data_IF_716999191052
#
_entry.id   IF_716999191052
#
_cell.length_a   1.000
_cell.length_b   1.000
_cell.length_c   1.000
_cell.angle_alpha   90.00
_cell.angle_beta   90.00
_cell.angle_gamma   90.00
#
_symmetry.space_group_name_H-M   'P 1'
#
loop_
_entity.id
_entity.type
_entity.pdbx_description
1 polymer ?
#
# COMPACT_ATOMS: atom_id res chain seq x y z
N UNK A 1 -22.24 8.02 39.92
CA UNK A 1 -20.78 7.04 39.95
C UNK A 1 -20.77 6.06 38.63
N UNK A 2 -19.44 6.47 37.91
CA UNK A 2 -19.27 5.50 36.48
C UNK A 2 -18.79 4.19 36.93
N UNK A 3 -19.93 3.15 36.63
CA UNK A 3 -19.45 2.02 36.88
C UNK A 3 -18.20 1.34 35.84
N UNK A 4 -17.09 0.94 36.42
CA UNK A 4 -15.70 0.37 35.72
C UNK A 4 -16.44 -0.87 35.15
N UNK A 5 -16.14 -1.15 33.79
CA UNK A 5 -16.54 -2.34 33.46
C UNK A 5 -15.04 -3.04 33.45
N UNK A 6 -14.99 -4.13 33.73
CA UNK A 6 -13.67 -4.60 33.03
C UNK A 6 -13.80 -5.08 32.03
N UNK A 7 -12.26 -5.54 31.21
CA UNK A 7 -12.12 -5.63 30.00
C UNK A 7 -12.61 -6.95 29.22
N UNK A 8 -13.43 -7.96 30.18
CA UNK A 8 -14.62 -9.30 29.97
C UNK A 8 -15.71 -8.70 29.62
N UNK A 9 -15.96 -7.99 30.62
CA UNK A 9 -17.51 -7.38 30.58
C UNK A 9 -17.71 -6.67 29.41
N UNK A 10 -16.55 -5.87 28.79
CA UNK A 10 -16.93 -5.22 27.88
C UNK A 10 -17.23 -5.87 26.43
N UNK A 11 -16.11 -6.91 26.54
CA UNK A 11 -16.28 -8.04 25.33
C UNK A 11 -17.61 -8.86 25.48
N UNK A 12 -18.14 -9.26 26.66
CA UNK A 12 -19.76 -9.77 26.62
C UNK A 12 -20.46 -9.01 26.47
N UNK A 13 -20.75 -7.81 26.86
CA UNK A 13 -21.89 -6.86 26.39
C UNK A 13 -21.83 -6.63 24.80
N UNK A 14 -20.99 -6.62 24.09
CA UNK A 14 -20.53 -6.60 22.94
C UNK A 14 -21.06 -7.88 22.11
N UNK A 15 -20.72 -8.71 22.75
CA UNK A 15 -21.03 -9.96 21.84
C UNK A 15 -22.76 -10.22 21.97
N UNK A 16 -23.27 -10.42 23.32
CA UNK A 16 -24.28 -10.61 23.25
C UNK A 16 -25.37 -9.05 22.81
N UNK A 17 -25.15 -8.12 22.05
CA UNK A 17 -25.05 -7.25 21.15
C UNK A 17 -25.85 -7.48 20.09
N UNK A 18 -25.00 -8.77 19.45
CA UNK A 18 -24.79 -9.13 17.84
C UNK A 18 -25.92 -10.59 18.02
N UNK A 19 -26.39 -10.89 18.61
CA UNK A 19 -27.37 -12.16 18.81
C UNK A 19 -28.71 -11.74 18.03
N UNK A 20 -29.07 -10.18 18.08
CA UNK A 20 -30.44 -10.27 18.31
C UNK A 20 -30.42 -9.42 16.26
N UNK A 21 -30.37 -8.89 15.61
CA UNK A 21 -30.50 -8.49 14.59
C UNK A 21 -30.59 -9.43 13.30
N UNK A 22 -31.82 -10.09 12.39
CA UNK A 22 -32.20 -10.87 11.71
C UNK A 22 -31.78 -9.83 10.55
N UNK A 23 -31.08 -10.19 10.01
CA UNK A 23 -29.96 -9.94 8.58
C UNK A 23 -30.82 -10.73 7.53
N UNK A 24 -32.01 -10.03 7.01
CA UNK A 24 -32.93 -10.38 6.12
C UNK A 24 -31.95 -10.39 4.54
N UNK A 25 -31.29 -11.52 3.93
CA UNK A 25 -31.12 -12.14 2.97
C UNK A 25 -31.81 -11.34 1.01
N UNK A 26 -31.06 -9.81 1.17
CA UNK A 26 -31.62 -8.92 0.03
C UNK A 26 -30.15 -9.06 -1.29
N UNK A 27 -30.26 -9.45 -2.17
CA UNK A 27 -30.33 -9.36 -3.50
C UNK A 27 -28.66 -8.72 -3.96
N UNK A 28 -27.99 -10.09 -4.27
CA UNK A 28 -26.42 -9.78 -5.36
C UNK A 28 -26.95 -8.96 -6.46
N UNK A 29 -26.20 -7.68 -6.36
CA UNK A 29 -26.08 -6.47 -6.98
C UNK A 29 -24.40 -7.21 -7.84
N UNK A 30 -24.26 -7.09 -9.06
CA UNK A 30 -23.30 -8.00 -10.00
C UNK A 30 -22.07 -6.44 -9.35
N UNK A 31 -21.30 -6.73 -9.27
CA UNK A 31 -20.23 -5.70 -9.15
C UNK A 31 -19.01 -6.13 -9.93
N UNK A 32 -18.61 -5.56 -11.19
CA UNK A 32 -18.10 -6.20 -12.00
C UNK A 32 -16.35 -5.93 -11.56
N UNK A 33 -15.46 -7.24 -11.40
CA UNK A 33 -14.48 -7.84 -11.21
C UNK A 33 -13.59 -6.96 -11.69
N UNK A 34 -12.61 -5.60 -11.20
CA UNK A 34 -11.81 -5.47 -11.98
C UNK A 34 -10.39 -6.31 -12.08
N UNK A 35 -9.81 -6.81 -13.04
CA UNK A 35 -8.97 -7.81 -13.37
C UNK A 35 -7.58 -7.19 -12.79
N UNK A 36 -6.92 -6.80 -12.08
CA UNK A 36 -5.57 -6.98 -11.52
C UNK A 36 -4.72 -7.78 -12.17
N UNK A 37 -3.72 -7.38 -13.30
CA UNK A 37 -2.78 -8.06 -13.79
C UNK A 37 -1.54 -7.31 -13.36
N UNK A 38 -0.82 -7.82 -12.56
CA UNK A 38 0.15 -7.56 -11.73
C UNK A 38 1.15 -8.55 -12.38
N UNK A 39 2.10 -7.53 -13.14
CA UNK A 39 3.19 -8.32 -14.28
C UNK A 39 4.61 -8.83 -13.33
N UNK A 40 4.37 -10.54 -12.97
CA UNK A 40 5.27 -11.07 -11.48
C UNK A 40 6.77 -10.88 -12.68
N UNK A 41 7.36 -10.55 -12.32
CA UNK A 41 9.30 -10.94 -12.74
C UNK A 41 10.02 -11.00 -11.26
N UNK A 42 10.05 -12.52 -11.09
CA UNK A 42 10.83 -13.16 -10.44
C UNK A 42 12.01 -13.74 -10.81
N UNK A 43 13.17 -13.10 -11.10
CA UNK A 43 14.34 -13.63 -11.41
C UNK A 43 15.13 -14.29 -10.45
N UNK A 44 14.81 -15.32 -9.97
CA UNK A 44 15.75 -15.88 -8.86
C UNK A 44 17.12 -16.65 -9.97
N UNK A 45 18.36 -16.05 -9.56
CA UNK A 45 19.73 -16.41 -9.94
C UNK A 45 20.41 -16.59 -9.22
N UNK A 46 20.30 -17.59 -8.54
CA UNK A 46 21.47 -18.07 -7.39
C UNK A 46 22.45 -18.43 -8.28
N UNK A 47 23.93 -17.61 -8.13
CA UNK A 47 25.21 -18.10 -9.01
C UNK A 47 26.26 -17.70 -8.10
N UNK A 48 26.95 -18.84 -7.65
CA UNK A 48 28.24 -19.18 -6.70
C UNK A 48 29.20 -18.37 -7.34
N UNK A 49 30.08 -18.04 -6.27
CA UNK A 49 31.63 -17.05 -6.37
C UNK A 49 32.35 -18.36 -6.97
N UNK A 50 33.11 -17.24 -7.97
CA UNK A 50 34.37 -18.81 -7.92
C UNK A 50 35.76 -18.05 -8.53
N UNK A 51 36.50 -17.38 -7.61
CA UNK A 51 37.57 -16.64 -7.79
C UNK A 51 38.65 -17.95 -8.68
N UNK A 52 38.53 -17.87 -9.78
CA UNK A 52 40.22 -17.75 -10.54
C UNK A 52 40.78 -16.95 -11.39
N UNK A 53 41.85 -15.87 -10.66
CA UNK A 53 42.65 -15.28 -11.83
C UNK A 53 43.03 -16.65 -12.69
N UNK A 54 43.51 -15.82 -13.96
CA UNK A 54 44.69 -16.25 -14.55
C UNK A 54 44.54 -15.19 -16.07
N UNK A 55 45.85 -14.15 -16.46
CA UNK A 55 46.26 -13.09 -17.22
C UNK A 55 46.91 -13.95 -18.39
N UNK A 56 45.96 -13.18 -19.49
CA UNK A 56 46.98 -12.21 -20.43
C UNK A 56 45.87 -12.04 -21.79
N UNK A 57 46.36 -10.38 -21.85
CA UNK A 57 46.29 -9.89 -22.85
C UNK A 57 45.78 -10.42 -24.32
N UNK A 58 45.13 -9.53 -25.11
CA UNK A 58 45.40 -9.07 -26.28
C UNK A 58 44.53 -7.83 -26.31
N UNK A 59 44.40 -6.51 -26.49
CA UNK A 59 44.21 -5.39 -26.67
C UNK A 59 43.78 -5.45 -28.18
N UNK A 60 42.89 -5.42 -28.60
CA UNK A 60 42.46 -4.34 -29.43
C UNK A 60 41.88 -3.46 -29.59
N UNK A 61 42.43 -2.17 -29.98
CA UNK A 61 41.66 -1.17 -30.30
C UNK A 61 40.63 -0.91 -30.96
N UNK A 62 39.67 -1.16 -29.98
CA UNK A 62 38.08 -0.80 -30.95
C UNK A 62 38.05 1.04 -30.34
N UNK A 63 38.21 1.68 -31.55
CA UNK A 63 37.66 3.17 -31.41
C UNK A 63 36.24 3.25 -30.94
N UNK A 64 36.17 4.07 -29.74
CA UNK A 64 34.59 3.88 -29.15
C UNK A 64 33.54 4.72 -30.21
N UNK A 65 32.84 3.97 -30.73
CA UNK A 65 31.47 4.51 -31.82
C UNK A 65 30.66 5.44 -31.08
N UNK A 66 31.02 6.70 -31.12
CA UNK A 66 29.87 8.05 -30.94
C UNK A 66 29.31 7.86 -31.91
N UNK A 67 27.88 8.25 -31.50
CA UNK A 67 26.36 8.49 -31.74
C UNK A 67 25.98 9.97 -31.76
N UNK A 68 25.39 10.58 -32.63
CA UNK A 68 24.90 11.97 -32.21
C UNK A 68 23.21 12.26 -32.73
N UNK A 69 22.63 12.24 -31.94
CA UNK A 69 21.20 12.81 -31.87
C UNK A 69 21.07 13.95 -32.93
N UNK A 70 19.50 13.55 -33.61
CA UNK A 70 19.12 14.34 -34.78
C UNK A 70 19.59 15.89 -34.82
N UNK A 71 19.63 16.39 -33.90
CA UNK A 71 19.99 18.17 -33.38
C UNK A 71 21.39 17.90 -33.31
N UNK A 72 22.00 16.79 -32.74
CA UNK A 72 23.43 17.51 -32.39
C UNK A 72 23.58 17.69 -31.10
N UNK A 73 22.62 17.75 -29.80
CA UNK A 73 22.73 17.93 -28.97
C UNK A 73 23.02 16.75 -28.11
N UNK A 74 22.81 15.91 -28.21
CA UNK A 74 22.78 14.66 -27.09
C UNK A 74 24.01 13.39 -28.30
N UNK A 75 24.99 13.01 -27.32
CA UNK A 75 25.58 12.29 -28.12
C UNK A 75 25.97 10.86 -27.10
N UNK A 76 26.25 9.60 -27.59
CA UNK A 76 26.14 8.55 -26.83
C UNK A 76 27.54 7.69 -27.43
N UNK A 77 27.86 7.37 -26.37
CA UNK A 77 29.06 6.29 -26.75
C UNK A 77 29.03 5.09 -26.45
N UNK A 78 29.84 4.19 -27.36
CA UNK A 78 29.54 2.82 -26.93
C UNK A 78 30.38 2.19 -25.48
N UNK A 79 31.29 3.49 -25.48
CA UNK A 79 32.18 3.08 -24.07
C UNK A 79 31.51 3.04 -23.27
N UNK A 80 31.97 2.99 -21.94
CA UNK A 80 31.41 3.33 -20.44
C UNK A 80 32.39 4.52 -20.29
N UNK A 81 31.97 5.79 -20.21
CA UNK A 81 33.07 6.68 -19.50
C UNK A 81 34.38 6.36 -18.71
N UNK A 82 35.33 7.05 -18.99
CA UNK A 82 36.58 6.34 -18.23
C UNK A 82 36.15 6.65 -16.95
N UNK A 83 36.19 5.85 -15.92
CA UNK A 83 35.53 6.03 -14.29
C UNK A 83 36.53 7.37 -14.32
N UNK A 84 36.14 8.72 -14.31
CA UNK A 84 36.64 9.84 -13.22
C UNK A 84 36.48 9.06 -11.66
N UNK A 85 37.42 8.52 -11.35
CA UNK A 85 37.13 8.63 -9.45
C UNK A 85 37.69 10.40 -8.78
N UNK A 86 36.11 10.68 -9.02
CA UNK A 86 35.47 11.93 -8.07
C UNK A 86 35.71 11.14 -7.05
N UNK A 87 37.63 12.49 -6.76
CA UNK A 87 37.94 12.51 -5.15
C UNK A 87 36.66 12.85 -4.07
N UNK A 88 36.22 11.74 -3.42
CA UNK A 88 35.97 12.08 -2.14
C UNK A 88 34.86 13.20 -1.91
N UNK A 89 33.37 13.60 -2.30
CA UNK A 89 32.86 13.46 -1.73
C UNK A 89 31.43 12.50 -1.63
N UNK A 90 31.85 11.47 -2.23
CA UNK A 90 30.37 10.55 -1.23
C UNK A 90 30.43 10.79 0.28
N UNK A 91 29.42 11.57 0.57
CA UNK A 91 29.23 11.83 1.80
C UNK A 91 29.17 10.30 2.35
N UNK A 92 29.79 9.67 3.21
CA UNK A 92 29.65 8.95 4.05
C UNK A 92 28.64 9.02 5.14
N UNK A 93 27.36 9.33 4.12
CA UNK A 93 26.15 9.30 5.07
C UNK A 93 25.59 7.91 5.34
N UNK A 94 26.01 7.34 6.06
CA UNK A 94 25.31 6.02 7.12
C UNK A 94 23.73 6.63 6.38
N UNK A 95 23.46 5.57 6.17
CA UNK A 95 21.35 5.68 6.11
C UNK A 95 21.19 5.34 7.92
N UNK A 96 20.87 6.74 8.52
CA UNK A 96 20.36 6.95 9.78
C UNK A 96 18.89 7.38 9.38
N UNK A 97 18.50 6.58 10.49
CA UNK A 97 16.93 7.36 10.90
C UNK A 97 17.22 8.89 11.02
N UNK A 98 15.99 9.49 10.30
CA UNK A 98 16.02 10.81 10.14
C UNK A 98 16.18 11.51 12.00
N UNK A 99 16.60 12.57 12.36
CA UNK A 99 16.60 13.42 13.30
C UNK A 99 15.03 13.50 13.58
N UNK A 100 14.05 13.50 12.76
CA UNK A 100 12.93 14.86 12.44
C UNK A 100 12.27 13.17 12.80
N UNK A 101 12.22 11.38 12.30
CA UNK A 101 11.50 10.62 12.38
C UNK A 101 11.71 9.64 13.79
N UNK A 102 13.26 10.11 14.57
CA UNK A 102 13.23 10.05 16.21
C UNK A 102 13.03 10.75 16.93
N UNK A 103 12.02 12.15 16.73
CA UNK A 103 11.39 12.78 17.55
C UNK A 103 10.07 12.87 17.55
N UNK A 104 9.23 11.89 16.78
CA UNK A 104 7.92 12.16 16.03
C UNK A 104 7.80 10.44 16.14
N UNK A 105 8.65 9.70 15.93
CA UNK A 105 8.38 8.19 16.18
C UNK A 105 7.80 7.27 18.11
N UNK A 106 7.23 8.28 18.50
CA UNK A 106 6.68 7.75 19.92
C UNK A 106 6.41 6.40 20.61
N UNK A 107 5.16 6.06 19.52
CA UNK A 107 4.80 4.71 19.35
C UNK A 107 4.18 4.32 17.97
N UNK A 108 3.75 3.28 18.27
CA UNK A 108 3.63 2.50 17.32
C UNK A 108 2.84 3.21 15.79
N UNK A 109 1.47 3.65 16.16
CA UNK A 109 0.19 4.79 15.86
C UNK A 109 0.98 5.66 14.98
N UNK A 110 2.09 6.73 15.93
CA UNK A 110 2.03 7.95 15.19
C UNK A 110 3.75 7.66 14.40
N UNK A 111 4.67 6.79 14.26
CA UNK A 111 5.20 5.85 13.72
C UNK A 111 5.17 6.08 12.18
N UNK A 112 3.40 5.03 11.88
CA UNK A 112 2.83 4.66 10.57
C UNK A 112 2.50 6.11 10.18
N UNK A 113 2.04 7.21 11.35
CA UNK A 113 1.80 8.50 11.00
C UNK A 113 2.89 9.49 10.13
N UNK A 114 4.04 8.85 9.87
CA UNK A 114 4.83 9.65 9.68
C UNK A 114 5.14 9.23 8.03
N UNK A 115 4.54 8.06 7.86
CA UNK A 115 4.36 7.69 6.32
C UNK A 115 2.99 7.82 5.62
N UNK A 116 2.05 7.79 6.42
CA UNK A 116 0.50 8.08 6.50
C UNK A 116 0.08 9.36 6.78
N UNK A 117 0.57 10.48 6.28
CA UNK A 117 0.78 11.58 6.61
C UNK A 117 -0.85 12.15 7.08
N UNK A 118 -1.05 13.39 7.64
CA UNK A 118 -2.85 14.11 7.37
C UNK A 118 -2.78 14.30 6.50
N UNK A 119 -1.91 15.27 5.47
CA UNK A 119 -1.83 15.04 4.46
C UNK A 119 -2.97 14.76 3.22
N UNK A 120 -2.10 13.06 3.14
CA UNK A 120 -2.43 11.83 2.30
C UNK A 120 -3.56 11.62 2.92
N UNK A 121 -4.26 11.31 4.00
CA UNK A 121 -4.97 11.04 4.75
C UNK A 121 -6.31 11.82 4.30
N UNK A 122 -6.35 13.49 4.75
CA UNK A 122 -7.39 13.88 4.03
C UNK A 122 -7.67 14.22 2.54
N UNK A 123 -6.22 14.12 1.66
CA UNK A 123 -6.75 14.01 0.23
C UNK A 123 -7.64 12.63 0.05
N UNK A 124 -7.24 11.45 0.58
CA UNK A 124 -8.20 10.24 0.26
C UNK A 124 -9.45 10.25 0.57
N UNK A 125 -9.68 10.65 1.94
CA UNK A 125 -10.63 11.18 2.65
C UNK A 125 -11.70 11.95 1.91
N UNK A 126 -11.41 13.18 1.64
CA UNK A 126 -12.19 13.88 0.53
C UNK A 126 -12.28 13.65 -0.72
N UNK A 127 -11.66 13.09 -1.44
CA UNK A 127 -12.02 12.47 -3.04
C UNK A 127 -12.43 11.04 -2.86
N UNK A 128 -12.67 10.20 -1.39
CA UNK A 128 -13.31 9.17 -1.53
C UNK A 128 -14.92 9.21 -1.49
N UNK A 129 -14.82 10.41 -0.21
CA UNK A 129 -16.27 11.29 -0.20
C UNK A 129 -16.97 11.59 -1.08
N UNK A 130 -16.45 12.47 -2.21
CA UNK A 130 -16.89 13.14 -3.41
C UNK A 130 -17.24 11.64 -4.33
N UNK A 131 -16.20 10.71 -4.32
CA UNK A 131 -16.79 9.46 -5.71
C UNK A 131 -18.08 8.89 -4.66
N UNK A 132 -18.27 8.56 -3.45
CA UNK A 132 -18.54 7.82 -2.64
C UNK A 132 -20.34 8.38 -2.42
N UNK A 133 -20.34 9.81 -2.71
CA UNK A 133 -21.60 10.93 -2.90
C UNK A 133 -22.05 10.67 -4.30
N UNK A 134 -21.52 10.18 -5.38
CA UNK A 134 -21.99 10.63 -6.42
C UNK A 134 -22.23 8.92 -6.98
N UNK A 135 -21.44 7.80 -6.28
CA UNK A 135 -21.53 6.67 -6.24
C UNK A 135 -23.12 6.43 -5.53
N UNK A 136 -23.21 6.60 -4.22
CA UNK A 136 -24.15 5.93 -3.56
C UNK A 136 -25.25 7.03 -3.10
N UNK A 137 -24.95 8.48 -3.29
CA UNK A 137 -26.19 9.62 -3.30
C UNK A 137 -26.60 9.42 -1.58
N UNK A 138 -27.51 8.92 -0.82
CA UNK A 138 -27.76 9.20 0.06
C UNK A 138 -27.55 7.93 1.09
N UNK A 139 -27.32 6.67 0.49
CA UNK A 139 -26.83 5.73 1.06
C UNK A 139 -25.50 6.15 1.71
N UNK A 140 -24.63 7.10 0.92
CA UNK A 140 -23.01 7.31 1.58
C UNK A 140 -23.22 7.35 3.03
N UNK A 141 -22.53 7.23 3.86
CA UNK A 141 -21.61 7.91 5.38
C UNK A 141 -20.46 7.90 4.99
N UNK A 142 -20.24 9.10 5.50
CA UNK A 142 -18.86 9.54 5.88
C UNK A 142 -17.72 8.21 5.86
N UNK A 143 -16.78 8.44 5.34
CA UNK A 143 -15.92 7.02 5.33
C UNK A 143 -14.90 7.28 6.51
N UNK A 144 -15.16 6.37 7.14
CA UNK A 144 -13.97 5.97 8.27
C UNK A 144 -12.42 5.33 7.49
N UNK A 145 -11.39 6.37 7.15
CA UNK A 145 -10.08 5.15 6.37
C UNK A 145 -9.42 4.83 7.43
N UNK A 146 -9.34 5.29 8.67
CA UNK A 146 -8.30 4.59 9.69
C UNK A 146 -9.17 3.16 9.68
N UNK A 147 -10.56 3.12 10.18
CA UNK A 147 -11.02 1.85 10.31
C UNK A 147 -10.55 0.92 8.59
N UNK A 148 -10.98 1.57 7.55
CA UNK A 148 -10.82 0.80 6.41
C UNK A 148 -9.28 0.52 5.97
N UNK A 149 -8.17 0.94 6.76
CA UNK A 149 -6.78 0.94 6.54
C UNK A 149 -6.46 0.35 7.49
N UNK A 150 -6.91 -0.12 8.70
CA UNK A 150 -6.77 -0.68 9.86
C UNK A 150 -6.76 -2.04 9.45
N UNK A 151 -8.32 -2.31 8.83
CA UNK A 151 -8.70 -3.83 8.20
C UNK A 151 -7.64 -4.33 6.99
N UNK A 152 -7.13 -3.47 6.24
CA UNK A 152 -6.24 -3.75 4.99
C UNK A 152 -4.39 -4.28 6.21
N UNK A 153 -4.23 -3.44 7.01
CA UNK A 153 -2.92 -3.59 7.26
C UNK A 153 -3.53 -5.34 7.92
N UNK A 154 -4.39 -5.37 8.78
CA UNK A 154 -5.24 -6.72 9.38
C UNK A 154 -4.97 -7.98 9.04
N UNK A 155 -5.44 -7.54 7.64
CA UNK A 155 -5.16 -8.45 6.47
C UNK A 155 -4.16 -9.31 5.97
N UNK A 156 -3.17 -8.82 5.87
CA UNK A 156 -2.10 -8.48 5.46
C UNK A 156 -0.84 -9.20 7.25
N UNK A 157 -1.57 -9.05 7.98
CA UNK A 157 -1.12 -10.18 9.11
C UNK A 157 -1.47 -11.28 9.27
N UNK A 158 -2.77 -11.49 8.61
CA UNK A 158 -3.02 -12.93 8.37
C UNK A 158 -3.20 -13.35 7.52
N UNK A 159 -1.96 -13.13 6.89
CA UNK A 159 -1.41 -13.22 4.99
C UNK A 159 -2.74 -13.66 3.99
N UNK A 160 -3.95 -12.98 4.00
CA UNK A 160 -5.20 -13.05 3.68
C UNK A 160 -5.11 -12.59 1.97
N UNK A 161 -4.12 -12.62 0.72
CA UNK A 161 -3.62 -11.32 0.07
C UNK A 161 -4.70 -11.99 -1.33
N UNK A 162 -4.95 -13.58 -0.96
CA UNK A 162 -6.02 -14.33 -2.19
C UNK A 162 -7.12 -15.21 -1.46
N UNK A 163 -7.73 -14.54 0.20
CA UNK A 163 -8.10 -15.06 0.69
C UNK A 163 -9.47 -14.30 0.36
N UNK A 164 -10.77 -15.11 0.21
CA UNK A 164 -12.07 -14.15 -0.63
C UNK A 164 -12.62 -13.29 0.85
N UNK A 165 -13.26 -12.50 0.48
CA UNK A 165 -13.38 -11.08 1.38
C UNK A 165 -14.82 -12.03 2.65
N UNK A 166 -15.16 -12.67 1.97
CA UNK A 166 -16.23 -13.29 2.34
C UNK A 166 -16.28 -14.93 3.90
N UNK A 167 -15.02 -15.46 3.52
CA UNK A 167 -14.11 -15.93 4.36
C UNK A 167 -14.00 -15.03 5.38
N UNK A 168 -13.41 -14.13 5.39
CA UNK A 168 -12.70 -12.88 6.33
C UNK A 168 -13.63 -12.77 7.33
N UNK A 169 -15.26 -12.57 6.47
CA UNK A 169 -16.34 -11.87 7.52
C UNK A 169 -16.83 -12.71 8.23
N UNK A 170 -17.07 -14.03 7.56
CA UNK A 170 -17.82 -15.53 7.79
C UNK A 170 -17.93 -15.34 9.40
N UNK A 171 -19.35 -15.82 9.70
CA UNK A 171 -19.20 -15.72 11.03
C UNK A 171 -18.83 -16.84 12.08
N UNK A 172 -18.51 -18.05 11.46
CA UNK A 172 -18.20 -18.84 12.01
C UNK A 172 -16.34 -19.19 11.87
N UNK A 173 -16.05 -19.28 11.07
CA UNK A 173 -14.63 -19.25 10.51
C UNK A 173 -14.13 -18.23 10.09
N UNK A 174 -14.31 -16.84 9.93
CA UNK A 174 -13.69 -15.92 9.68
C UNK A 174 -13.14 -15.40 11.04
N UNK A 175 -12.89 -13.90 10.76
CA UNK A 175 -12.22 -13.28 11.75
C UNK A 175 -13.26 -12.40 12.85
N UNK A 176 -13.82 -12.57 13.44
CA UNK A 176 -14.70 -11.86 14.35
C UNK A 176 -14.44 -10.37 14.28
N UNK A 177 -13.01 -10.12 14.54
CA UNK A 177 -12.42 -8.37 14.28
C UNK A 177 -13.07 -7.80 13.23
N UNK A 178 -13.22 -8.55 12.18
CA UNK A 178 -13.46 -7.74 11.09
C UNK A 178 -14.99 -7.45 11.23
N UNK A 179 -15.75 -8.22 11.49
CA UNK A 179 -17.03 -8.13 11.38
C UNK A 179 -17.52 -6.86 12.88
N UNK A 180 -16.57 -6.82 13.53
CA UNK A 180 -16.56 -6.14 14.70
C UNK A 180 -16.27 -4.32 14.38
N UNK A 181 -15.22 -4.55 13.36
CA UNK A 181 -15.37 -3.26 13.09
C UNK A 181 -16.36 -2.72 11.94
N UNK A 182 -16.27 -3.38 10.79
CA UNK A 182 -17.63 -3.23 9.88
C UNK A 182 -18.05 -3.66 9.43
N UNK A 183 -19.33 -4.15 8.52
CA UNK A 183 -19.68 -5.20 7.81
C UNK A 183 -19.27 -5.27 6.35
N UNK A 184 -19.20 -6.44 5.93
CA UNK A 184 -18.85 -6.36 4.89
C UNK A 184 -19.13 -5.47 3.45
N UNK A 185 -20.14 -5.50 3.62
CA UNK A 185 -21.13 -4.64 2.89
C UNK A 185 -20.20 -3.12 2.66
N UNK A 186 -20.03 -2.52 3.85
CA UNK A 186 -19.81 -1.60 4.21
C UNK A 186 -18.19 -1.32 3.63
N UNK A 187 -17.55 -2.64 4.21
CA UNK A 187 -15.89 -2.71 3.63
C UNK A 187 -16.07 -2.59 2.01
N UNK A 188 -16.31 -3.47 0.61
CA UNK A 188 -16.92 -3.36 0.16
C UNK A 188 -17.22 -1.82 -0.90
N UNK A 189 -18.07 -1.14 -0.32
CA UNK A 189 -18.73 0.00 -0.67
C UNK A 189 -17.20 0.89 -0.79
N UNK A 190 -16.59 0.72 0.38
CA UNK A 190 -15.32 1.79 0.75
C UNK A 190 -14.48 1.18 -0.25
N UNK A 191 -14.59 0.20 -0.87
CA UNK A 191 -13.64 -0.31 -1.70
C UNK A 191 -13.55 0.39 -2.61
N UNK A 192 -14.71 0.09 -2.94
CA UNK A 192 -15.18 0.43 -4.67
C UNK A 192 -14.70 1.92 -5.17
N UNK A 193 -14.51 2.97 -4.08
CA UNK A 193 -14.53 4.13 -4.13
C UNK A 193 -13.38 4.85 -3.48
N UNK A 194 -11.94 4.26 -3.19
CA UNK A 194 -11.29 4.74 -2.48
C UNK A 194 -10.71 5.99 -3.65
N UNK A 195 -10.34 6.86 -3.71
CA UNK A 195 -9.51 7.72 -5.00
C UNK A 195 -8.64 8.63 -4.02
N UNK A 196 -7.42 9.08 -4.90
CA UNK A 196 -6.43 9.78 -4.65
C UNK A 196 -6.47 11.03 -4.94
N UNK A 197 -7.30 11.42 -5.81
CA UNK A 197 -7.37 12.75 -6.67
C UNK A 197 -8.73 12.96 -7.22
N UNK A 198 -8.79 14.07 -7.88
CA UNK A 198 -10.31 14.84 -8.52
C UNK A 198 -10.55 14.84 -9.53
N UNK A 199 -11.31 13.40 -9.34
CA UNK A 199 -11.74 12.98 -11.32
C UNK A 199 -12.00 14.04 -12.28
N UNK A 200 -12.42 14.91 -11.52
CA UNK A 200 -13.19 16.39 -12.58
C UNK A 200 -11.98 17.12 -12.86
N UNK A 201 -11.04 17.17 -11.85
CA UNK A 201 -9.55 17.86 -12.95
C UNK A 201 -8.73 17.17 -13.63
N UNK A 202 -9.01 15.88 -13.77
CA UNK A 202 -8.32 14.73 -14.76
C UNK A 202 -8.61 15.53 -16.69
N UNK A 203 -7.64 16.20 -16.93
CA UNK A 203 -7.94 16.63 -18.14
C UNK A 203 -7.75 15.33 -19.07
N UNK A 204 -8.96 15.13 -20.05
CA UNK A 204 -8.96 14.16 -20.92
C UNK A 204 -8.02 13.95 -21.89
#
# INVERSE_FOLDING_TARGET
MAKQFSLQETLDYILDSIDGEDVEDAASEDFDQASDTEDNLEQDQDHNETDEENSNEEDADEEPNTYLSRNRSICWTSSPPPHAITSKTALQMTPEITRYACSHAEDIKSTFELFFTEEIQKIVLEMSNVEGRQVFADEWKDLSLADHVGLLILSGVYRSKNEAMESLWHPESGRAIFRAVMTLKMFRKISSVIRFDDKETRIA
#
